data_IF_394407827714
#
_entry.id   IF_394407827714
#
_cell.length_a   1.000
_cell.length_b   1.000
_cell.length_c   1.000
_cell.angle_alpha   90.00
_cell.angle_beta   90.00
_cell.angle_gamma   90.00
#
_symmetry.space_group_name_H-M   'P 1'
#
loop_
_entity.id
_entity.type
_entity.pdbx_description
1 polymer ?
#
# COMPACT_ATOMS: atom_id res chain seq x y z
N UNK A 1 69.34 23.09 -17.50
CA UNK A 1 68.93 21.69 -18.15
C UNK A 1 66.88 22.40 -17.55
N UNK A 2 66.22 22.32 -18.84
CA UNK A 2 64.85 22.57 -18.45
C UNK A 2 63.84 22.19 -17.82
N UNK A 3 62.74 22.53 -17.74
CA UNK A 3 61.86 22.15 -16.94
C UNK A 3 60.99 20.89 -17.68
N UNK A 4 60.07 20.05 -16.67
CA UNK A 4 59.00 19.85 -17.18
C UNK A 4 57.99 18.46 -16.92
N UNK A 5 56.86 18.20 -15.49
CA UNK A 5 55.52 17.89 -15.68
C UNK A 5 55.10 16.62 -16.43
N UNK A 6 54.43 15.90 -15.57
CA UNK A 6 53.45 15.12 -15.64
C UNK A 6 54.05 13.52 -15.30
N UNK A 7 52.68 12.43 -15.12
CA UNK A 7 50.98 12.45 -15.06
C UNK A 7 50.67 11.59 -14.18
N UNK A 8 49.93 11.88 -13.46
CA UNK A 8 49.07 10.93 -12.52
C UNK A 8 48.81 9.73 -12.95
N UNK A 9 48.76 8.68 -11.98
CA UNK A 9 48.19 7.08 -12.34
C UNK A 9 47.23 6.87 -10.67
N UNK A 10 46.37 7.88 -10.31
CA UNK A 10 45.60 6.75 -9.34
C UNK A 10 44.51 6.21 -10.47
N UNK A 11 44.85 5.07 -10.59
CA UNK A 11 44.16 3.52 -10.62
C UNK A 11 43.37 3.48 -9.19
N UNK A 12 41.88 4.43 -9.45
CA UNK A 12 40.34 4.26 -8.90
C UNK A 12 39.93 3.32 -9.48
N UNK A 13 39.60 2.03 -9.20
CA UNK A 13 38.59 1.14 -9.15
C UNK A 13 37.57 1.22 -8.45
N UNK A 14 36.59 1.66 -9.73
CA UNK A 14 35.38 1.90 -9.72
C UNK A 14 34.24 0.29 -9.35
N UNK A 15 34.36 0.57 -7.79
CA UNK A 15 33.23 -0.12 -7.29
C UNK A 15 31.88 -0.20 -7.80
N UNK A 16 31.77 -0.76 -9.30
CA UNK A 16 30.21 -0.52 -9.69
C UNK A 16 29.18 -1.56 -8.81
N UNK A 17 28.89 -1.40 -7.62
CA UNK A 17 27.76 -1.84 -7.27
C UNK A 17 26.33 -1.51 -7.61
N UNK A 18 26.35 -2.12 -9.13
CA UNK A 18 24.45 -2.44 -9.94
C UNK A 18 23.80 -3.38 -9.01
N UNK A 19 23.61 -3.10 -7.72
CA UNK A 19 22.26 -3.56 -7.14
C UNK A 19 20.84 -2.89 -7.80
N UNK A 20 20.76 -3.75 -8.55
CA UNK A 20 19.27 -3.46 -9.12
C UNK A 20 18.30 -3.76 -8.20
N UNK A 21 17.75 -3.10 -7.32
CA UNK A 21 17.17 -3.50 -5.92
C UNK A 21 15.57 -3.55 -7.08
N UNK A 22 15.06 -4.31 -7.44
CA UNK A 22 13.30 -4.39 -7.60
C UNK A 22 12.49 -4.14 -6.20
N UNK A 23 12.71 -3.19 -5.59
CA UNK A 23 11.46 -2.89 -4.76
C UNK A 23 10.96 -3.54 -4.88
N UNK A 24 10.76 -4.89 -4.10
CA UNK A 24 9.21 -5.79 -3.75
C UNK A 24 8.55 -4.84 -2.54
N UNK A 25 7.35 -4.57 -3.06
CA UNK A 25 6.71 -3.32 -2.25
C UNK A 25 6.77 -3.88 -0.67
N UNK A 26 6.77 -2.76 0.30
CA UNK A 26 6.64 -3.48 1.69
C UNK A 26 5.66 -4.69 2.22
N UNK A 27 6.02 -5.32 2.53
CA UNK A 27 5.22 -6.59 3.27
C UNK A 27 4.51 -6.63 4.58
N UNK A 28 5.54 -5.38 5.23
CA UNK A 28 5.49 -5.12 6.52
C UNK A 28 5.97 -3.04 6.51
N UNK A 29 5.04 -2.94 7.68
CA UNK A 29 5.28 -1.40 8.14
C UNK A 29 5.23 -1.57 9.85
N UNK A 30 6.04 -0.50 10.57
CA UNK A 30 6.01 -0.47 11.89
C UNK A 30 4.43 0.65 11.92
N UNK A 31 3.78 -0.07 12.52
CA UNK A 31 2.72 1.16 13.44
C UNK A 31 3.49 1.96 14.72
N UNK A 32 2.26 2.62 15.77
CA UNK A 32 2.86 2.70 16.84
C UNK A 32 1.82 1.59 17.48
N UNK A 33 1.46 0.62 17.10
CA UNK A 33 0.79 0.12 17.58
C UNK A 33 0.98 -1.48 17.09
N UNK A 34 2.28 -1.32 17.00
CA UNK A 34 3.29 -3.03 16.59
C UNK A 34 3.49 -3.34 15.33
N UNK A 35 4.23 -3.98 15.18
CA UNK A 35 4.87 -4.64 13.42
C UNK A 35 3.05 -4.98 12.60
N UNK A 36 3.04 -4.66 11.47
CA UNK A 36 1.85 -4.76 10.90
C UNK A 36 2.01 -5.55 9.43
N UNK A 37 1.84 -6.84 9.62
CA UNK A 37 2.98 -7.84 8.45
C UNK A 37 1.81 -8.71 7.59
N UNK A 38 1.80 -8.74 6.58
CA UNK A 38 1.11 -9.64 5.60
C UNK A 38 1.68 -10.93 5.42
N UNK A 39 2.50 -10.80 6.00
CA UNK A 39 3.20 -12.57 6.06
C UNK A 39 2.54 -13.51 7.05
N UNK A 40 1.34 -13.26 7.45
CA UNK A 40 0.44 -14.38 8.60
C UNK A 40 0.32 -15.22 7.12
N UNK A 41 0.26 -16.64 7.75
CA UNK A 41 -0.63 -17.64 6.73
C UNK A 41 -1.61 -17.56 6.53
N UNK A 42 -1.75 -17.86 5.28
CA UNK A 42 -2.68 -17.54 4.05
C UNK A 42 -2.40 -16.02 3.61
N UNK A 43 -1.38 -15.22 3.92
CA UNK A 43 -1.42 -13.90 3.15
C UNK A 43 -2.31 -13.14 4.24
N UNK A 44 -2.18 -14.07 5.44
CA UNK A 44 -3.08 -13.13 6.54
C UNK A 44 -2.47 -11.85 6.93
N UNK A 45 -3.20 -10.47 7.29
CA UNK A 45 -2.71 -9.58 8.28
C UNK A 45 -2.31 -9.93 9.83
N UNK A 46 -1.33 -9.79 10.11
CA UNK A 46 -1.00 -9.54 11.65
C UNK A 46 -0.75 -8.24 12.09
N UNK A 47 -0.67 -8.00 13.23
CA UNK A 47 -0.36 -6.57 14.47
C UNK A 47 0.20 -7.19 15.74
N UNK A 48 1.46 -6.83 15.50
CA UNK A 48 2.48 -7.10 16.15
C UNK A 48 2.75 -8.68 16.82
N UNK A 49 2.89 -9.60 15.30
CA UNK A 49 2.87 -11.06 15.38
C UNK A 49 1.29 -11.62 15.23
N UNK A 50 0.31 -11.01 15.77
CA UNK A 50 -0.65 -11.65 16.14
C UNK A 50 -1.80 -11.34 15.11
N UNK A 51 -2.84 -12.38 14.77
CA UNK A 51 -3.91 -12.28 14.09
C UNK A 51 -4.75 -10.93 14.04
N UNK A 52 -5.55 -10.74 13.25
CA UNK A 52 -6.71 -9.53 13.51
C UNK A 52 -7.93 -10.25 13.39
N UNK A 53 -8.81 -9.15 14.15
CA UNK A 53 -10.18 -9.69 14.09
C UNK A 53 -10.96 -8.33 13.43
N UNK A 54 -11.56 -8.57 12.23
CA UNK A 54 -11.91 -9.63 11.43
C UNK A 54 -10.13 -9.81 10.95
N UNK A 55 -10.12 -11.12 10.44
CA UNK A 55 -9.29 -11.63 9.49
C UNK A 55 -8.89 -11.31 8.59
N UNK A 56 -7.99 -10.48 7.93
CA UNK A 56 -7.54 -10.04 6.38
C UNK A 56 -6.75 -10.25 5.76
N UNK A 57 -7.16 -10.87 4.88
CA UNK A 57 -6.53 -11.73 3.41
C UNK A 57 -6.30 -11.51 2.29
N UNK A 58 -4.72 -11.24 1.78
CA UNK A 58 -4.37 -10.98 0.51
C UNK A 58 -4.99 -12.44 0.16
N UNK A 59 -5.00 -12.32 -1.77
CA UNK A 59 -5.12 -13.30 -2.41
C UNK A 59 -4.00 -14.04 -2.56
N UNK A 60 -2.93 -13.69 -3.66
CA UNK A 60 -1.77 -14.39 -3.24
C UNK A 60 -0.64 -13.80 -2.48
N UNK A 61 -0.69 -12.67 -2.25
CA UNK A 61 0.27 -11.81 -1.22
C UNK A 61 -0.65 -10.87 -0.88
N UNK A 62 -0.10 -10.58 0.63
CA UNK A 62 -0.69 -9.13 0.63
C UNK A 62 0.66 -8.03 1.43
N UNK A 63 0.34 -6.93 0.78
CA UNK A 63 1.50 -5.90 1.07
C UNK A 63 0.87 -4.45 2.02
N UNK A 64 1.48 -4.12 2.61
CA UNK A 64 1.56 -3.61 3.58
C UNK A 64 2.15 -2.23 4.23
N UNK A 65 1.42 -1.13 3.42
CA UNK A 65 2.21 0.63 3.40
C UNK A 65 1.74 1.22 4.73
N UNK A 66 2.26 1.61 5.53
CA UNK A 66 1.55 2.71 6.61
C UNK A 66 1.88 3.96 6.11
N UNK A 67 0.46 4.55 5.75
CA UNK A 67 0.54 5.87 4.93
C UNK A 67 0.37 6.97 5.35
N UNK A 68 -0.46 6.93 6.81
CA UNK A 68 -0.38 8.25 7.29
C UNK A 68 -0.33 7.77 9.02
N UNK A 69 -0.64 9.07 9.58
CA UNK A 69 -1.22 8.77 11.59
C UNK A 69 -1.74 10.46 11.63
N UNK A 70 -2.87 9.98 12.35
CA UNK A 70 -3.93 10.89 12.34
C UNK A 70 -4.65 10.43 13.83
N UNK A 71 -4.27 11.56 14.72
CA UNK A 71 -4.34 11.42 16.19
C UNK A 71 -3.81 10.22 17.01
N UNK A 72 -4.67 9.62 17.56
CA UNK A 72 -4.19 8.19 18.28
C UNK A 72 -4.93 6.79 17.17
N UNK A 73 -4.31 7.48 15.53
CA UNK A 73 -4.97 6.24 14.87
C UNK A 73 -3.41 6.15 13.75
N UNK A 74 -3.26 4.85 13.61
CA UNK A 74 -2.29 5.04 12.18
C UNK A 74 -3.20 4.02 10.59
N UNK A 75 -2.83 5.04 10.17
CA UNK A 75 -3.96 4.12 8.57
C UNK A 75 -2.56 3.60 7.65
N UNK A 76 -3.03 2.51 7.79
CA UNK A 76 -2.26 1.84 6.32
C UNK A 76 -3.00 1.28 5.34
N UNK A 77 -2.29 1.09 4.24
CA UNK A 77 -2.78 0.78 2.75
C UNK A 77 -2.30 -0.76 2.70
N UNK A 78 -3.44 -1.25 2.79
CA UNK A 78 -3.23 -3.75 2.47
C UNK A 78 -3.19 -2.82 0.70
N UNK A 79 -2.57 -3.67 -0.18
CA UNK A 79 -3.23 -4.10 -1.38
C UNK A 79 -2.46 -5.89 -1.45
N UNK A 80 -3.80 -6.17 -1.84
CA UNK A 80 -4.13 -7.45 -2.31
C UNK A 80 -3.47 -7.81 -3.43
N UNK A 81 -3.00 -8.83 -3.79
CA UNK A 81 -1.94 -9.02 -5.32
C UNK A 81 -2.61 -10.37 -5.76
N UNK A 82 -2.54 -10.75 -7.24
CA UNK A 82 -2.69 -11.84 -7.50
C UNK A 82 -4.38 -12.26 -7.52
N UNK A 83 -4.89 -13.12 -8.61
CA UNK A 83 -6.50 -13.09 -8.87
C UNK A 83 -6.83 -13.03 -9.92
N UNK A 84 -7.61 -14.19 -10.36
CA UNK A 84 -8.01 -13.96 -12.07
C UNK A 84 -8.82 -12.78 -12.09
N UNK A 85 -9.05 -11.58 -11.58
CA UNK A 85 -9.82 -10.86 -12.00
C UNK A 85 -9.31 -9.06 -11.70
N UNK A 86 -8.15 -9.06 -11.15
CA UNK A 86 -6.81 -8.18 -10.71
C UNK A 86 -5.76 -7.90 -10.09
N UNK A 87 -4.48 -7.44 -11.18
CA UNK A 87 -3.30 -7.26 -10.27
C UNK A 87 -3.15 -6.99 -9.30
N UNK A 88 -4.12 -5.71 -8.90
CA UNK A 88 -3.60 -5.39 -7.36
C UNK A 88 -5.24 -4.49 -7.03
N UNK A 89 -5.77 -4.61 -5.66
CA UNK A 89 -7.04 -4.41 -4.90
C UNK A 89 -6.39 -3.09 -3.72
N UNK A 90 -7.12 -3.06 -3.27
CA UNK A 90 -6.89 -1.85 -2.12
C UNK A 90 -7.42 -2.17 -1.16
N UNK A 91 -7.04 -1.76 0.29
CA UNK A 91 -7.91 -1.65 1.32
C UNK A 91 -7.61 -0.69 2.61
N UNK A 92 -8.04 0.28 2.93
CA UNK A 92 -7.92 1.08 3.93
C UNK A 92 -8.08 0.57 5.31
N UNK A 93 -7.44 0.38 6.32
CA UNK A 93 -7.44 0.00 7.33
C UNK A 93 -6.89 0.84 8.74
N UNK A 94 -7.88 1.17 9.82
CA UNK A 94 -7.41 1.92 10.64
C UNK A 94 -6.67 1.31 12.10
N UNK A 95 -5.54 1.25 12.64
CA UNK A 95 -4.97 0.96 13.29
C UNK A 95 -4.96 1.34 14.43
N UNK A 96 -5.32 1.14 16.12
CA UNK A 96 -5.76 2.32 16.93
C UNK A 96 -5.21 2.08 18.27
N UNK A 97 -4.84 2.59 19.64
CA UNK A 97 -4.00 1.42 20.85
C UNK A 97 -5.47 0.37 21.01
N UNK A 98 -6.41 0.65 20.70
CA UNK A 98 -7.38 -0.90 20.85
C UNK A 98 -7.59 -1.67 19.97
N UNK A 99 -6.78 -1.63 19.03
CA UNK A 99 -6.58 -2.85 17.63
C UNK A 99 -7.08 -2.43 16.38
N UNK A 100 -7.26 -2.89 15.68
CA UNK A 100 -7.81 -2.65 14.10
C UNK A 100 -9.73 -2.15 14.67
N UNK A 101 -9.75 -1.04 13.69
CA UNK A 101 -11.30 -1.03 12.58
C UNK A 101 -11.50 -1.78 11.72
N UNK A 102 -12.58 -2.34 11.54
CA UNK A 102 -13.07 -2.76 10.27
C UNK A 102 -12.84 -2.20 9.27
N UNK A 103 -11.69 -3.13 8.36
CA UNK A 103 -11.36 -2.54 7.29
C UNK A 103 -12.15 -2.26 5.75
N UNK A 104 -12.04 -1.39 4.69
CA UNK A 104 -12.82 -1.42 3.88
C UNK A 104 -12.94 -2.21 3.09
N UNK A 105 -14.00 -2.76 2.58
CA UNK A 105 -13.69 -3.20 1.30
C UNK A 105 -12.01 -4.02 0.44
N UNK A 106 -12.28 -4.46 -0.31
CA UNK A 106 -10.62 -4.51 -1.23
C UNK A 106 -11.52 -3.29 -2.69
N UNK A 107 -10.93 -2.03 -3.19
CA UNK A 107 -11.20 -1.44 -4.15
C UNK A 107 -10.10 -1.51 -4.80
N UNK A 108 -10.98 -0.65 -6.09
CA UNK A 108 -9.73 -0.15 -7.67
C UNK A 108 -9.84 -1.17 -8.78
N UNK A 109 -9.74 -0.43 -9.44
CA UNK A 109 -9.29 -0.73 -10.78
C UNK A 109 -8.34 -1.58 -11.92
N UNK A 110 -7.68 -2.50 -10.89
CA UNK A 110 -6.47 -3.40 -11.35
C UNK A 110 -5.31 -2.45 -11.91
N UNK A 111 -5.64 -1.29 -11.78
CA UNK A 111 -4.02 -0.46 -11.81
C UNK A 111 -3.46 0.02 -10.12
N UNK A 112 -2.15 0.32 -10.77
CA UNK A 112 -1.31 0.52 -9.54
C UNK A 112 -1.85 2.33 -8.94
N UNK A 113 -2.74 2.31 -7.81
CA UNK A 113 -3.10 3.63 -6.70
C UNK A 113 -1.85 4.01 -6.49
N UNK A 114 -2.03 5.46 -6.56
CA UNK A 114 -1.07 6.70 -5.82
C UNK A 114 -1.71 7.44 -4.80
N UNK A 115 -1.32 6.94 -3.27
CA UNK A 115 -2.34 7.48 -2.07
C UNK A 115 -1.43 8.84 -1.87
N UNK A 116 -2.53 9.72 -1.84
CA UNK A 116 -2.00 11.31 -1.57
C UNK A 116 -3.17 11.26 0.27
N UNK A 117 -2.84 11.95 1.06
CA UNK A 117 -3.28 12.41 1.82
C UNK A 117 -3.26 13.78 2.17
N UNK A 118 -4.85 14.05 2.39
CA UNK A 118 -4.76 15.79 2.58
C UNK A 118 -5.99 15.53 4.03
N UNK A 119 -5.37 16.13 5.08
CA UNK A 119 -6.44 16.62 6.41
C UNK A 119 -7.15 15.06 6.33
N UNK A 120 -8.22 15.07 6.84
CA UNK A 120 -8.80 13.74 7.11
C UNK A 120 -9.07 13.01 6.26
N UNK A 121 -8.60 12.92 4.66
CA UNK A 121 -9.32 12.48 3.37
C UNK A 121 -7.75 11.63 2.74
N UNK A 122 -8.03 10.48 2.80
CA UNK A 122 -6.95 9.22 1.64
C UNK A 122 -7.82 9.55 0.26
N UNK A 123 -6.85 9.88 -0.34
CA UNK A 123 -7.30 9.58 -2.04
C UNK A 123 -6.28 8.83 -2.83
N UNK A 124 -7.08 7.93 -3.37
CA UNK A 124 -6.16 7.00 -4.27
C UNK A 124 -6.54 7.13 -5.54
N UNK A 125 -6.14 8.25 -6.15
CA UNK A 125 -6.11 7.60 -7.80
C UNK A 125 -5.54 6.90 -8.77
N UNK A 126 -6.65 6.04 -9.44
CA UNK A 126 -6.00 4.52 -10.24
C UNK A 126 -5.75 5.55 -11.74
N UNK A 127 -5.18 5.15 -12.81
CA UNK A 127 -5.06 5.41 -14.37
C UNK A 127 -6.21 4.85 -14.58
N UNK A 128 -7.22 5.29 -15.49
CA UNK A 128 -7.79 4.38 -16.41
C UNK A 128 -6.96 3.68 -18.03
N UNK A 129 -6.96 2.80 -18.18
CA UNK A 129 -6.50 2.03 -19.41
C UNK A 129 -7.35 2.01 -20.46
N UNK A 130 -7.69 2.51 -20.93
CA UNK A 130 -8.58 2.55 -22.71
C UNK A 130 -7.75 2.08 -23.49
N UNK A 131 -6.92 1.20 -24.02
CA UNK A 131 -6.16 0.84 -25.22
C UNK A 131 -5.05 1.47 -25.03
N UNK A 132 -4.53 1.35 -25.96
CA UNK A 132 -2.59 2.28 -25.94
C UNK A 132 -2.59 3.55 -25.51
N UNK A 133 -3.75 4.45 -25.00
CA UNK A 133 -3.71 5.89 -24.83
C UNK A 133 -4.64 6.37 -23.23
N UNK A 134 -3.71 6.43 -22.75
CA UNK A 134 -3.73 7.34 -21.56
C UNK A 134 -5.13 8.79 -21.64
N UNK A 135 -6.38 8.49 -22.00
CA UNK A 135 -7.06 9.83 -22.38
C UNK A 135 -8.42 9.83 -21.34
N UNK A 136 -8.38 8.92 -20.67
CA UNK A 136 -9.93 9.13 -19.65
C UNK A 136 -9.51 9.96 -18.38
N UNK A 137 -9.93 10.44 -17.52
CA UNK A 137 -9.86 10.64 -16.11
C UNK A 137 -9.55 9.65 -15.15
N UNK A 138 -8.87 10.05 -14.35
CA UNK A 138 -7.85 8.74 -13.24
C UNK A 138 -9.29 8.39 -12.54
N UNK A 139 -9.96 7.14 -12.32
CA UNK A 139 -10.87 6.85 -11.12
C UNK A 139 -10.31 7.18 -10.00
N UNK A 140 -11.13 7.96 -9.61
CA UNK A 140 -10.61 8.25 -7.66
C UNK A 140 -11.44 8.16 -6.82
N UNK A 141 -10.31 7.60 -6.07
CA UNK A 141 -11.51 6.95 -4.78
C UNK A 141 -11.37 7.40 -3.07
N UNK A 142 -12.18 8.16 -2.64
CA UNK A 142 -11.87 9.40 -1.32
C UNK A 142 -12.22 8.43 -0.22
N UNK A 143 -11.46 8.15 1.00
CA UNK A 143 -12.36 7.64 1.95
C UNK A 143 -11.68 8.49 2.90
N UNK A 144 -12.73 8.87 3.63
CA UNK A 144 -12.64 10.14 5.09
C UNK A 144 -12.23 9.22 6.37
N UNK A 145 -11.53 9.49 6.98
CA UNK A 145 -10.82 8.98 8.76
C UNK A 145 -11.87 9.32 9.32
N UNK A 146 -12.36 10.58 9.12
CA UNK A 146 -13.39 10.85 10.41
C UNK A 146 -14.40 10.36 10.65
N UNK A 147 -15.33 10.47 9.49
CA UNK A 147 -17.07 9.68 8.93
C UNK A 147 -16.56 8.55 8.36
N UNK A 148 -15.38 7.73 8.24
CA UNK A 148 -15.21 6.34 7.38
C UNK A 148 -15.96 5.73 6.47
N UNK A 149 -16.41 6.98 5.32
CA UNK A 149 -17.11 7.15 4.49
C UNK A 149 -16.18 6.68 2.95
N UNK A 150 -15.98 5.79 2.27
CA UNK A 150 -15.84 5.66 1.46
C UNK A 150 -16.50 5.79 -0.04
N UNK A 151 -15.81 6.55 -1.03
CA UNK A 151 -16.69 7.07 -2.54
C UNK A 151 -15.65 6.49 -3.43
N UNK A 152 -16.31 6.33 -4.41
CA UNK A 152 -15.88 6.12 -6.38
C UNK A 152 -16.19 7.01 -7.00
N UNK A 153 -15.24 7.75 -7.59
CA UNK A 153 -16.02 8.77 -8.38
C UNK A 153 -16.98 10.02 -7.77
N UNK A 154 -16.90 10.39 -6.66
CA UNK A 154 -17.88 10.89 -5.81
C UNK A 154 -19.70 10.23 -5.46
N UNK A 155 -19.24 9.24 -5.61
CA UNK A 155 -20.84 8.82 -5.47
C UNK A 155 -20.44 7.09 -3.89
N UNK A 156 -20.33 7.37 -2.83
CA UNK A 156 -20.55 6.24 -1.87
C UNK A 156 -20.98 4.83 -2.03
N UNK A 157 -20.09 4.20 -1.31
CA UNK A 157 -19.99 3.00 -1.73
C UNK A 157 -19.37 2.10 -0.39
N UNK A 158 -20.12 0.69 0.40
CA UNK A 158 -20.18 -0.18 1.36
C UNK A 158 -18.46 0.37 1.73
N UNK A 159 -18.69 1.00 2.75
CA UNK A 159 -17.29 1.17 3.49
C UNK A 159 -16.50 0.29 4.72
N UNK A 160 -17.32 -1.14 4.91
CA UNK A 160 -17.12 -1.81 5.45
C UNK A 160 -16.62 -3.37 4.92
N UNK A 161 -15.86 -3.64 5.01
CA UNK A 161 -15.31 -5.23 4.39
C UNK A 161 -16.69 -6.13 4.70
N UNK A 162 -17.23 -7.23 3.54
CA UNK A 162 -17.92 -7.88 3.64
C UNK A 162 -17.05 -8.88 4.25
N UNK A 163 -17.72 -9.60 5.15
CA UNK A 163 -16.41 -11.28 5.68
C UNK A 163 -17.11 -12.37 5.07
N UNK A 164 -16.40 -12.89 4.57
CA UNK A 164 -16.92 -14.16 4.09
C UNK A 164 -16.14 -15.43 5.16
N UNK A 165 -16.87 -16.17 6.01
CA UNK A 165 -16.30 -17.19 6.94
C UNK A 165 -15.16 -15.87 8.08
N UNK A 166 -15.93 -15.04 8.42
CA UNK A 166 -15.16 -14.11 9.03
C UNK A 166 -13.56 -13.64 8.76
N UNK A 167 -13.58 -13.77 7.36
CA UNK A 167 -12.63 -12.79 6.66
C UNK A 167 -12.61 -11.84 5.51
N UNK A 168 -12.05 -10.82 5.18
CA UNK A 168 -12.06 -9.88 4.74
C UNK A 168 -11.53 -10.41 3.88
N UNK A 169 -11.35 -10.63 2.48
CA UNK A 169 -10.94 -11.58 1.70
C UNK A 169 -10.18 -10.12 0.76
N UNK A 170 -9.82 -10.15 -0.24
CA UNK A 170 -8.95 -9.15 -1.32
C UNK A 170 -8.48 -10.07 -2.51
#
# INVERSE_FOLDING_TARGET
MHLSIAALSFLTMGGVSLTLASADAPREAQTRYGLASGTGPLNTLLINGQPTTPKIAGNSALFVQKIAESGNTDVVLLTSVGGQACDAQYSILQVTPNGIKTPTPFFGNCSTAKPSISGSKITLKFPRNIGKYVTTPAEVDIYDLATGILTKNGKTIPAACKLDDGVCQG
#
